data_IF_408580934625
#
_entry.id   IF_408580934625
#
_cell.length_a   1.000
_cell.length_b   1.000
_cell.length_c   1.000
_cell.angle_alpha   90.00
_cell.angle_beta   90.00
_cell.angle_gamma   90.00
#
_symmetry.space_group_name_H-M   'P 1'
#
loop_
_entity.id
_entity.type
_entity.pdbx_description
1 polymer ?
#
# COMPACT_ATOMS: atom_id res chain seq x y z
N UNK A 1 6.71 -16.18 -90.76
CA UNK A 1 7.61 -16.77 -89.11
C UNK A 1 7.12 -15.84 -88.08
N UNK A 2 6.65 -17.10 -86.77
CA UNK A 2 5.72 -16.41 -85.76
C UNK A 2 7.23 -16.69 -84.67
N UNK A 3 7.08 -15.57 -84.23
CA UNK A 3 7.44 -15.63 -82.71
C UNK A 3 6.62 -14.94 -81.63
N UNK A 4 6.41 -16.18 -80.93
CA UNK A 4 5.20 -16.24 -79.54
C UNK A 4 6.34 -15.80 -78.24
N UNK A 5 5.17 -15.37 -77.80
CA UNK A 5 5.48 -15.52 -76.05
C UNK A 5 6.35 -14.10 -74.78
N UNK A 6 6.42 -13.77 -73.59
CA UNK A 6 5.51 -14.04 -72.35
C UNK A 6 4.88 -12.83 -72.30
N UNK A 7 3.63 -12.65 -71.49
CA UNK A 7 2.94 -11.41 -70.41
C UNK A 7 3.73 -12.44 -69.08
N UNK A 8 4.41 -11.75 -68.38
CA UNK A 8 4.27 -11.83 -66.87
C UNK A 8 3.31 -11.49 -66.37
N UNK A 9 2.69 -12.06 -65.79
CA UNK A 9 1.34 -11.39 -64.96
C UNK A 9 1.76 -11.53 -62.99
N UNK A 10 1.86 -9.97 -63.02
CA UNK A 10 1.98 -9.38 -61.30
C UNK A 10 0.81 -10.18 -60.68
N UNK A 11 0.91 -10.73 -59.95
CA UNK A 11 0.06 -11.01 -58.61
C UNK A 11 0.14 -10.44 -57.51
N UNK A 12 -1.08 -9.63 -56.85
CA UNK A 12 -0.90 -8.16 -55.78
C UNK A 12 -1.50 -9.14 -54.55
N UNK A 13 -0.44 -9.31 -54.05
CA UNK A 13 -0.94 -10.17 -52.98
C UNK A 13 -1.82 -9.26 -51.51
N UNK A 14 -3.22 -9.45 -50.96
CA UNK A 14 -4.06 -8.39 -50.22
C UNK A 14 -3.07 -8.94 -48.77
N UNK A 15 -2.14 -8.06 -48.53
CA UNK A 15 -1.63 -8.55 -46.73
C UNK A 15 -2.91 -8.38 -46.00
N UNK A 16 -4.05 -9.49 -45.09
CA UNK A 16 -4.75 -9.21 -44.18
C UNK A 16 -4.44 -7.97 -42.92
N UNK A 17 -4.61 -7.31 -41.91
CA UNK A 17 -4.36 -6.32 -41.18
C UNK A 17 -4.88 -7.58 -40.06
N UNK A 18 -3.73 -7.65 -39.30
CA UNK A 18 -4.20 -8.72 -38.04
C UNK A 18 -3.92 -7.21 -36.99
N UNK A 19 -5.12 -7.53 -35.96
CA UNK A 19 -5.58 -6.45 -35.30
C UNK A 19 -4.46 -6.67 -34.65
N UNK A 20 -3.81 -5.20 -34.27
CA UNK A 20 -2.69 -5.06 -32.57
C UNK A 20 -3.63 -4.97 -31.79
N UNK A 21 -3.78 -6.03 -30.95
CA UNK A 21 -4.57 -5.89 -29.59
C UNK A 21 -3.17 -5.51 -28.82
N UNK A 22 -4.15 -4.04 -27.85
CA UNK A 22 -2.85 -2.95 -27.13
C UNK A 22 -2.22 -4.02 -25.71
N UNK A 23 -0.95 -4.63 -26.23
CA UNK A 23 0.03 -4.49 -25.31
C UNK A 23 0.71 -3.74 -24.13
N UNK A 24 -0.91 -3.63 -23.17
CA UNK A 24 -0.28 -3.31 -21.92
C UNK A 24 1.24 -3.42 -21.38
N UNK A 25 1.77 -2.16 -21.83
CA UNK A 25 3.32 -1.92 -21.48
C UNK A 25 3.23 -2.26 -19.99
N UNK A 26 3.95 -3.70 -19.53
CA UNK A 26 4.54 -3.75 -18.09
C UNK A 26 4.95 -2.76 -17.56
N UNK A 27 4.72 -1.73 -16.98
CA UNK A 27 5.16 -0.56 -16.17
C UNK A 27 6.31 -1.61 -15.21
N UNK A 28 7.61 -0.74 -15.09
CA UNK A 28 8.52 -1.60 -14.49
C UNK A 28 7.64 -1.25 -12.88
N UNK A 29 8.41 -2.37 -11.89
CA UNK A 29 7.68 -2.31 -10.50
C UNK A 29 8.62 -1.19 -9.61
N UNK A 30 7.29 -0.31 -9.25
CA UNK A 30 8.34 0.73 -7.93
C UNK A 30 9.33 0.40 -7.05
N UNK A 31 10.40 0.81 -6.87
CA UNK A 31 11.29 0.55 -6.45
C UNK A 31 11.76 -0.13 -5.32
N UNK A 32 10.66 -0.29 -4.21
CA UNK A 32 10.81 -1.17 -3.13
C UNK A 32 9.80 -1.78 -3.08
N UNK A 33 8.44 -2.14 -3.95
CA UNK A 33 7.42 -2.95 -4.45
C UNK A 33 7.70 -4.47 -4.04
N UNK A 34 8.89 -5.14 -4.68
CA UNK A 34 9.58 -6.20 -4.69
C UNK A 34 9.96 -6.29 -3.18
N UNK A 35 10.43 -5.85 -2.04
CA UNK A 35 11.10 -6.00 -0.98
C UNK A 35 9.70 -5.53 -0.37
N UNK A 36 8.73 -4.93 -0.37
CA UNK A 36 7.48 -4.91 0.51
C UNK A 36 7.07 -6.41 0.16
N UNK A 37 6.57 -6.86 -0.85
CA UNK A 37 6.15 -8.11 -1.12
C UNK A 37 7.09 -9.34 -0.61
N UNK A 38 7.97 -9.61 -0.33
CA UNK A 38 9.37 -10.23 0.15
C UNK A 38 9.30 -10.15 1.92
N UNK A 39 8.71 -9.26 2.41
CA UNK A 39 7.99 -8.92 3.80
C UNK A 39 6.76 -9.91 4.05
N UNK A 40 5.94 -9.07 3.00
CA UNK A 40 4.80 -10.14 3.49
C UNK A 40 4.71 -11.12 2.82
N UNK A 41 5.72 -12.15 2.43
CA UNK A 41 5.76 -13.43 2.48
C UNK A 41 6.72 -14.00 3.73
N UNK A 42 7.04 -13.27 4.50
CA UNK A 42 7.80 -13.78 5.57
C UNK A 42 6.84 -12.84 6.80
N UNK A 43 5.16 -12.78 6.40
CA UNK A 43 4.55 -12.41 7.82
C UNK A 43 4.37 -13.99 7.44
N UNK A 44 3.05 -13.63 9.36
CA UNK A 44 2.25 -15.54 9.37
C UNK A 44 1.35 -15.31 8.63
N UNK A 45 0.65 -16.25 8.58
CA UNK A 45 -0.82 -16.69 8.56
C UNK A 45 -1.51 -16.63 9.36
N UNK A 46 -3.34 -16.12 9.35
CA UNK A 46 -3.92 -16.40 10.93
C UNK A 46 -3.86 -15.78 11.93
N UNK A 47 -4.49 -15.91 13.00
CA UNK A 47 -3.88 -15.05 13.94
C UNK A 47 -4.94 -14.13 14.30
N UNK A 48 -6.24 -14.53 13.82
CA UNK A 48 -7.85 -13.74 14.03
C UNK A 48 -6.84 -12.51 14.14
N UNK A 49 -8.26 -11.51 13.74
CA UNK A 49 -8.69 -9.88 13.74
C UNK A 49 -9.34 -9.39 15.27
N UNK A 50 -8.31 -8.19 15.85
CA UNK A 50 -9.04 -7.09 16.68
C UNK A 50 -8.24 -5.72 16.78
N UNK A 51 -9.23 -5.13 17.00
CA UNK A 51 -8.94 -3.77 16.68
C UNK A 51 -9.08 -3.46 18.74
N UNK A 52 -8.73 -4.14 19.52
CA UNK A 52 -9.04 -3.67 20.71
C UNK A 52 -7.21 -3.26 21.57
N UNK A 53 -7.88 -2.35 22.68
CA UNK A 53 -6.58 -1.81 23.45
C UNK A 53 -5.52 -3.25 23.04
N UNK A 54 -5.76 -3.95 24.02
CA UNK A 54 -5.00 -5.68 24.07
C UNK A 54 -4.48 -6.16 22.93
N UNK A 55 -4.75 -5.84 21.75
CA UNK A 55 -4.14 -5.94 20.63
C UNK A 55 -3.45 -5.07 19.89
N UNK A 56 -3.57 -3.69 20.41
CA UNK A 56 -2.45 -2.58 20.18
C UNK A 56 -1.04 -2.75 21.06
N UNK A 57 -1.28 -3.30 22.44
CA UNK A 57 -0.43 -3.44 23.89
C UNK A 57 0.41 -4.65 22.63
N UNK A 58 -0.46 -5.79 22.23
CA UNK A 58 0.46 -7.08 21.54
C UNK A 58 1.37 -6.47 20.71
N UNK A 59 0.86 -5.81 19.89
CA UNK A 59 1.58 -5.16 18.12
C UNK A 59 2.52 -4.04 19.09
N UNK A 60 2.73 -3.30 19.78
CA UNK A 60 3.71 -2.51 20.36
C UNK A 60 4.85 -3.74 21.67
N UNK A 61 4.38 -4.42 21.83
CA UNK A 61 5.22 -5.56 21.82
C UNK A 61 6.14 -6.35 20.92
N UNK A 62 5.35 -6.48 19.72
CA UNK A 62 5.80 -7.41 18.60
C UNK A 62 6.69 -6.67 17.43
N UNK A 63 6.88 -5.40 18.03
CA UNK A 63 7.91 -4.40 17.18
C UNK A 63 8.79 -3.61 18.19
N UNK A 64 10.01 -4.50 18.71
CA UNK A 64 10.88 -3.86 19.35
C UNK A 64 12.03 -3.32 19.02
N UNK A 65 12.88 -2.31 19.39
CA UNK A 65 13.62 -1.40 18.64
C UNK A 65 15.36 -1.40 20.14
N UNK A 66 16.01 -2.58 19.81
CA UNK A 66 17.19 -2.71 21.07
C UNK A 66 18.32 -2.77 20.34
N UNK A 67 19.28 -2.38 20.58
CA UNK A 67 20.38 -1.92 20.19
C UNK A 67 20.67 -1.11 18.92
N UNK A 68 19.53 -0.11 18.50
CA UNK A 68 19.56 0.45 16.64
C UNK A 68 19.31 -0.30 16.10
N UNK A 69 18.42 -1.68 16.29
CA UNK A 69 18.04 -2.78 15.43
C UNK A 69 16.42 -2.83 15.69
N UNK A 70 15.66 -3.35 14.85
CA UNK A 70 14.03 -3.23 14.57
C UNK A 70 13.95 -4.58 14.78
N UNK A 71 14.07 -5.21 15.46
CA UNK A 71 13.07 -6.55 15.53
C UNK A 71 11.96 -7.08 15.93
N UNK A 72 11.06 -7.42 14.91
CA UNK A 72 9.74 -7.76 14.22
C UNK A 72 9.47 -8.92 14.89
N UNK A 73 8.71 -9.42 15.80
CA UNK A 73 7.92 -10.54 15.75
C UNK A 73 6.90 -11.11 15.67
N UNK A 74 6.07 -10.74 13.93
CA UNK A 74 4.48 -10.72 13.83
C UNK A 74 3.60 -11.73 14.76
N UNK A 75 4.10 -12.86 15.28
CA UNK A 75 3.37 -13.97 15.85
C UNK A 75 2.80 -13.40 17.42
N UNK A 76 3.48 -12.51 17.88
CA UNK A 76 3.35 -11.69 19.14
C UNK A 76 2.26 -10.59 19.11
N UNK A 77 2.17 -9.83 17.89
CA UNK A 77 0.63 -9.36 16.96
C UNK A 77 -0.55 -9.67 17.01
N UNK A 78 -0.69 -11.13 17.41
CA UNK A 78 -1.79 -11.76 16.97
C UNK A 78 -2.97 -11.87 18.80
N UNK A 79 -4.43 -11.44 18.01
CA UNK A 79 -4.38 -11.16 17.18
C UNK A 79 -4.06 -9.66 16.91
N UNK A 80 -4.54 -9.13 15.35
CA UNK A 80 -4.15 -8.02 14.87
C UNK A 80 -5.29 -7.03 14.05
N UNK A 81 -4.91 -6.11 13.70
CA UNK A 81 -5.70 -5.14 13.01
C UNK A 81 -5.11 -4.67 11.64
N UNK A 82 -5.82 -4.30 10.59
CA UNK A 82 -5.25 -4.35 9.14
C UNK A 82 -3.83 -3.19 8.88
N UNK A 83 -4.25 -1.49 9.93
CA UNK A 83 -2.99 -0.86 9.87
C UNK A 83 -2.10 -0.92 10.78
N UNK A 84 -2.11 -2.10 11.79
CA UNK A 84 -0.76 -2.83 12.12
C UNK A 84 -0.08 -3.54 11.49
N UNK A 85 -1.13 -4.67 10.87
CA UNK A 85 -0.12 -5.95 10.03
C UNK A 85 0.76 -4.93 8.84
N UNK A 86 -0.32 -3.96 8.04
CA UNK A 86 0.39 -3.10 6.90
C UNK A 86 2.00 -2.36 7.88
N UNK A 87 1.61 -1.78 8.60
CA UNK A 87 2.70 -1.16 9.65
C UNK A 87 4.52 -1.97 9.77
N UNK A 88 3.35 -3.46 10.23
CA UNK A 88 4.80 -4.39 10.45
C UNK A 88 5.95 -4.71 9.30
N UNK A 89 5.12 -4.68 8.21
CA UNK A 89 5.37 -4.62 6.95
C UNK A 89 6.65 -3.58 6.77
N UNK A 90 5.96 -2.28 6.76
CA UNK A 90 6.62 -1.01 6.30
C UNK A 90 7.99 -1.27 7.49
N UNK A 91 7.64 -1.56 8.47
CA UNK A 91 8.94 -1.31 9.64
C UNK A 91 10.25 -2.63 9.13
N UNK A 92 9.51 -3.85 8.66
CA UNK A 92 10.45 -4.85 8.52
C UNK A 92 11.18 -4.49 7.01
N UNK A 93 10.53 -3.26 6.14
CA UNK A 93 10.50 -3.26 4.83
C UNK A 93 12.16 -1.57 5.32
N UNK A 94 11.57 -1.32 5.87
CA UNK A 94 12.71 -0.04 6.55
C UNK A 94 14.31 -0.51 7.19
N UNK A 95 13.74 -2.08 8.08
CA UNK A 95 14.82 -2.45 8.74
C UNK A 95 16.14 -3.01 7.37
N UNK A 96 14.73 -4.30 6.75
CA UNK A 96 15.49 -4.73 5.60
C UNK A 96 16.62 -3.82 4.89
N UNK A 97 16.06 -2.36 4.29
CA UNK A 97 17.06 -1.66 3.66
C UNK A 97 17.76 -1.13 4.65
N UNK A 98 17.95 -0.86 5.97
CA UNK A 98 18.80 -0.59 6.94
C UNK A 98 20.33 -1.94 6.79
N UNK A 99 19.75 -3.39 6.67
CA UNK A 99 20.55 -4.25 6.87
C UNK A 99 21.34 -4.31 5.36
N UNK A 100 20.67 -3.80 4.42
CA UNK A 100 21.45 -3.93 3.17
C UNK A 100 22.33 -2.79 3.05
N UNK A 101 22.75 -1.70 4.09
CA UNK A 101 23.24 -0.02 3.90
C UNK A 101 22.32 0.66 2.86
N UNK A 102 21.31 0.28 2.52
CA UNK A 102 20.54 1.26 1.25
C UNK A 102 19.49 2.05 1.67
N UNK A 103 20.15 2.25 3.50
CA UNK A 103 18.62 3.27 4.63
C UNK A 103 19.82 3.36 5.80
N UNK A 104 20.24 4.82 5.95
CA UNK A 104 20.78 5.17 6.96
C UNK A 104 19.49 5.88 7.59
N UNK A 105 19.25 5.68 9.11
CA UNK A 105 18.56 7.02 9.83
C UNK A 105 18.71 6.71 11.10
N UNK A 106 19.07 7.97 11.81
CA UNK A 106 19.65 8.32 12.99
C UNK A 106 18.41 7.59 14.00
N UNK A 107 19.48 7.52 15.22
CA UNK A 107 18.68 6.81 16.54
C UNK A 107 17.56 7.59 16.69
N UNK A 108 17.37 9.24 16.72
CA UNK A 108 16.11 9.71 17.01
C UNK A 108 14.70 9.27 16.12
N UNK A 109 15.33 9.51 14.23
CA UNK A 109 14.10 8.79 13.51
C UNK A 109 13.66 7.40 13.85
N UNK A 110 14.84 6.23 14.08
CA UNK A 110 14.58 5.26 14.57
C UNK A 110 13.90 4.95 15.37
N UNK A 111 13.45 5.96 16.75
CA UNK A 111 12.59 6.21 17.75
C UNK A 111 11.23 6.47 17.74
N UNK A 112 11.19 6.78 16.77
CA UNK A 112 9.84 8.01 16.17
C UNK A 112 9.01 6.72 15.30
N UNK A 113 9.93 5.82 14.69
CA UNK A 113 9.10 4.83 14.58
C UNK A 113 8.14 3.45 15.19
N UNK A 114 9.05 3.56 16.38
CA UNK A 114 8.22 2.85 17.71
C UNK A 114 6.44 2.98 17.79
N UNK A 115 5.64 1.65 17.33
CA UNK A 115 4.35 2.14 17.81
C UNK A 115 4.31 2.17 19.39
N UNK A 116 3.60 3.42 19.57
CA UNK A 116 3.17 3.46 20.98
C UNK A 116 1.85 4.10 20.78
N UNK A 117 1.26 5.15 22.25
CA UNK A 117 -0.44 5.07 22.44
C UNK A 117 -0.50 6.59 21.57
N UNK A 118 -0.10 6.45 20.49
CA UNK A 118 -0.15 8.01 19.84
C UNK A 118 -1.75 7.88 19.32
N UNK A 119 -2.28 9.35 19.16
CA UNK A 119 -3.49 9.46 18.78
C UNK A 119 -3.24 9.62 17.22
N UNK A 120 -4.75 9.58 16.53
CA UNK A 120 -4.91 9.56 14.96
C UNK A 120 -4.07 11.00 14.97
N UNK A 121 -3.10 11.24 14.06
CA UNK A 121 -2.38 12.05 13.30
C UNK A 121 -1.36 12.84 14.10
N UNK A 122 -1.04 11.45 15.39
CA UNK A 122 0.48 11.71 16.19
C UNK A 122 1.80 10.77 16.06
N UNK A 123 2.79 11.74 15.55
CA UNK A 123 3.64 10.73 15.49
C UNK A 123 3.86 10.26 13.73
N UNK A 124 4.50 9.17 13.80
CA UNK A 124 4.55 8.39 12.33
C UNK A 124 3.41 6.99 12.68
N UNK A 125 3.38 6.78 13.32
CA UNK A 125 2.29 5.58 14.04
C UNK A 125 1.35 5.87 14.22
N UNK A 126 0.71 7.28 14.90
CA UNK A 126 -0.57 7.81 14.43
C UNK A 126 -0.81 8.70 13.33
N UNK A 127 -0.24 8.39 12.91
CA UNK A 127 -0.42 9.07 11.05
C UNK A 127 -0.98 8.22 10.37
N UNK A 128 -0.10 6.60 10.56
CA UNK A 128 -0.42 5.46 9.69
C UNK A 128 -1.52 4.62 9.89
N UNK A 129 -2.10 4.55 11.48
CA UNK A 129 -2.84 4.17 12.09
C UNK A 129 -4.40 4.92 11.61
N UNK A 130 -4.49 6.25 11.45
CA UNK A 130 -5.45 6.98 11.97
C UNK A 130 -6.82 6.79 10.51
N UNK A 131 -8.06 7.13 10.81
CA UNK A 131 -9.03 7.27 10.04
C UNK A 131 -8.83 8.03 8.88
N UNK A 132 -9.00 8.12 7.90
CA UNK A 132 -9.08 8.42 6.68
C UNK A 132 -7.67 7.85 5.88
N UNK A 133 -7.59 8.49 5.03
CA UNK A 133 -6.01 8.32 4.20
C UNK A 133 -4.68 8.50 5.14
N UNK A 134 -4.68 7.91 6.39
CA UNK A 134 -3.26 8.63 7.32
C UNK A 134 -2.14 7.84 6.29
N UNK A 135 -1.64 6.61 6.16
CA UNK A 135 -0.58 6.33 5.18
C UNK A 135 -0.34 7.35 4.21
N UNK A 136 -1.52 7.55 3.57
CA UNK A 136 -1.16 8.82 2.31
C UNK A 136 -1.21 9.59 2.74
N UNK A 137 -1.07 11.05 3.38
CA UNK A 137 -0.91 11.85 4.49
C UNK A 137 0.41 11.49 5.22
N UNK A 138 1.03 10.46 5.71
CA UNK A 138 2.20 10.43 5.95
C UNK A 138 3.30 10.54 4.49
N UNK A 139 2.99 9.57 3.84
CA UNK A 139 3.82 9.77 2.65
C UNK A 139 3.87 11.48 2.07
N UNK A 140 2.96 11.86 2.07
CA UNK A 140 2.90 13.37 1.52
C UNK A 140 4.01 14.13 2.21
N UNK A 141 3.68 14.59 3.70
CA UNK A 141 4.01 15.31 5.05
C UNK A 141 5.72 14.80 4.57
N UNK A 142 6.16 13.97 4.32
CA UNK A 142 7.56 13.22 4.38
C UNK A 142 8.09 13.13 2.93
N UNK A 143 7.17 12.75 2.18
CA UNK A 143 7.75 12.66 0.66
C UNK A 143 8.33 11.62 0.64
N UNK A 144 7.90 10.35 0.86
CA UNK A 144 8.30 8.98 0.86
C UNK A 144 7.96 7.98 -0.42
N UNK A 145 6.82 9.04 -1.00
CA UNK A 145 6.70 9.08 -2.54
C UNK A 145 5.26 9.31 -3.10
N UNK A 146 4.73 8.33 -4.34
CA UNK A 146 3.29 8.85 -5.02
C UNK A 146 2.26 8.33 -4.24
N UNK A 147 1.39 9.14 -3.73
CA UNK A 147 -0.08 8.67 -3.76
C UNK A 147 -0.81 8.64 -4.75
N UNK A 148 -2.08 7.84 -5.60
CA UNK A 148 -2.85 8.53 -6.42
C UNK A 148 -3.94 7.29 -5.57
N UNK A 149 -4.76 7.47 -6.92
CA UNK A 149 -6.41 6.95 -6.59
C UNK A 149 -6.80 5.81 -7.63
N UNK A 150 -5.97 5.32 -8.53
CA UNK A 150 -6.71 4.79 -9.83
C UNK A 150 -5.76 3.59 -9.95
N UNK A 151 -6.78 2.55 -9.96
CA UNK A 151 -6.12 0.88 -9.98
C UNK A 151 -5.56 0.80 -11.51
N UNK A 152 -5.05 1.54 -12.18
CA UNK A 152 -4.62 1.78 -13.52
C UNK A 152 -3.03 1.51 -13.19
N UNK A 153 -2.97 2.31 -12.23
CA UNK A 153 -1.56 2.98 -11.46
C UNK A 153 -0.85 1.87 -10.48
N UNK A 154 -1.26 0.82 -10.41
CA UNK A 154 -1.38 0.15 -8.93
C UNK A 154 -0.39 -0.83 -9.09
N UNK A 155 0.44 -1.08 -8.61
CA UNK A 155 1.37 -2.40 -8.31
C UNK A 155 1.38 -3.12 -7.33
N UNK A 156 1.45 -4.49 -7.38
CA UNK A 156 1.53 -5.35 -6.06
C UNK A 156 2.41 -4.58 -5.30
N UNK A 157 2.85 -4.58 -3.94
CA UNK A 157 3.37 -4.42 -2.96
C UNK A 157 2.94 -2.40 -2.81
N UNK A 158 2.08 -2.24 -3.46
CA UNK A 158 1.67 -0.52 -2.66
C UNK A 158 0.54 -0.59 -1.65
N UNK A 159 0.67 0.21 -0.74
CA UNK A 159 0.22 -0.14 0.41
C UNK A 159 -1.12 0.60 -0.41
N UNK A 160 -2.37 0.40 0.05
CA UNK A 160 -3.55 0.85 -0.11
C UNK A 160 -4.84 0.54 0.99
N UNK A 161 -5.59 1.65 0.93
CA UNK A 161 -6.51 2.28 1.99
C UNK A 161 -7.71 1.79 0.92
N UNK A 162 -8.41 1.15 1.45
CA UNK A 162 -9.63 0.16 0.40
C UNK A 162 -10.74 1.61 1.47
N UNK A 163 -11.73 1.98 0.78
CA UNK A 163 -12.96 2.38 1.39
C UNK A 163 -13.87 1.53 1.09
N UNK A 164 -15.06 1.42 1.86
CA UNK A 164 -16.35 0.70 1.27
C UNK A 164 -17.75 1.69 0.80
N UNK A 165 -17.29 2.75 1.33
CA UNK A 165 -18.31 3.58 1.35
C UNK A 165 -17.50 4.79 0.74
N UNK A 166 -18.40 6.13 0.27
CA UNK A 166 -18.00 7.27 0.21
C UNK A 166 -17.43 7.87 1.19
N UNK A 167 -17.88 7.86 2.47
CA UNK A 167 -17.53 8.49 3.52
C UNK A 167 -16.11 8.50 4.29
N UNK A 168 -16.19 9.23 4.91
CA UNK A 168 -14.62 9.56 5.20
C UNK A 168 -14.26 10.18 6.53
N UNK A 169 -13.63 9.59 7.73
CA UNK A 169 -13.43 9.97 8.76
C UNK A 169 -14.68 9.40 9.47
N UNK A 170 -15.01 10.08 10.51
CA UNK A 170 -16.46 9.84 11.98
C UNK A 170 -17.43 8.45 11.18
N UNK A 171 -17.84 8.54 9.54
CA UNK A 171 -18.61 7.07 9.40
C UNK A 171 -17.71 6.46 8.20
N UNK A 172 -16.53 6.77 8.44
CA UNK A 172 -15.79 5.66 7.21
C UNK A 172 -15.52 3.81 8.13
N UNK A 173 -15.86 3.52 7.00
CA UNK A 173 -15.37 1.88 6.71
C UNK A 173 -14.37 1.68 5.86
N UNK A 174 -13.21 1.58 6.34
CA UNK A 174 -12.06 1.13 5.42
C UNK A 174 -11.29 0.09 6.08
N UNK A 175 -10.48 0.06 4.99
CA UNK A 175 -9.98 -1.06 5.36
C UNK A 175 -7.92 -1.23 4.87
N UNK A 176 -7.11 -1.07 5.55
CA UNK A 176 -5.32 -0.92 5.26
C UNK A 176 -4.91 -2.20 4.71
N UNK A 177 -4.34 -1.95 3.58
CA UNK A 177 -3.94 -3.54 3.25
C UNK A 177 -2.75 -3.32 2.46
N UNK A 178 -1.75 -4.35 1.61
CA UNK A 178 -1.18 -4.28 0.76
C UNK A 178 -1.43 -5.02 -0.69
N UNK A 179 -1.42 -3.93 -2.04
CA UNK A 179 -2.03 -4.60 -2.42
C UNK A 179 -1.50 -5.16 -3.89
N UNK A 180 -2.00 -6.78 -4.13
CA UNK A 180 -1.29 -7.92 -4.50
C UNK A 180 -1.83 -7.26 -6.25
N UNK A 181 -2.60 -7.25 -6.82
CA UNK A 181 -2.93 -7.04 -8.30
C UNK A 181 -4.55 -7.25 -8.01
N UNK A 182 -5.10 -7.41 -9.44
CA UNK A 182 -6.24 -7.87 -10.22
C UNK A 182 -6.09 -9.26 -10.64
N UNK A 183 -7.36 -9.95 -10.16
CA UNK A 183 -7.45 -11.10 -10.76
C UNK A 183 -8.88 -11.66 -10.66
N UNK A 184 -9.53 -12.43 -12.01
CA UNK A 184 -10.37 -12.75 -12.51
C UNK A 184 -10.95 -13.70 -11.87
N UNK A 185 -12.20 -13.43 -10.98
CA UNK A 185 -12.71 -14.90 -10.59
C UNK A 185 -14.03 -14.95 -11.20
N UNK A 186 -14.54 -16.26 -11.85
CA UNK A 186 -15.68 -16.41 -11.99
C UNK A 186 -16.64 -14.99 -13.47
N UNK A 187 -15.12 -15.03 -14.36
CA UNK A 187 -15.49 -13.60 -14.80
C UNK A 187 -15.60 -12.80 -14.43
N UNK A 188 -15.60 -12.20 -13.02
CA UNK A 188 -15.45 -10.69 -12.43
C UNK A 188 -14.04 -10.47 -11.95
N UNK A 189 -13.92 -9.37 -12.16
CA UNK A 189 -12.58 -8.45 -11.71
C UNK A 189 -12.63 -8.60 -10.50
N UNK A 190 -11.26 -8.83 -9.71
CA UNK A 190 -11.58 -8.85 -8.08
C UNK A 190 -10.01 -8.20 -7.39
N UNK A 191 -10.40 -7.22 -6.30
CA UNK A 191 -8.73 -6.89 -5.81
C UNK A 191 -8.14 -8.12 -4.59
N UNK A 192 -7.17 -8.31 -5.41
CA UNK A 192 -6.24 -8.87 -4.60
C UNK A 192 -5.18 -8.25 -3.75
N UNK A 193 -5.76 -8.60 -2.62
CA UNK A 193 -4.36 -7.85 -1.03
C UNK A 193 -4.02 -8.86 0.33
N UNK A 194 -3.20 -8.37 0.58
CA UNK A 194 -2.96 -8.67 1.97
C UNK A 194 -3.09 -8.03 3.16
N UNK A 195 -3.32 -8.66 4.26
CA UNK A 195 -3.62 -7.52 5.73
C UNK A 195 -3.72 -8.63 6.79
N UNK A 196 -4.01 -7.96 7.84
CA UNK A 196 -4.94 -8.63 8.74
C UNK A 196 -6.38 -8.68 8.38
N UNK A 197 -7.20 -9.54 8.31
CA UNK A 197 -8.53 -9.88 7.49
C UNK A 197 -9.47 -10.15 8.54
N UNK A 198 -10.64 -10.10 9.02
CA UNK A 198 -11.61 -10.14 9.71
C UNK A 198 -12.31 -11.66 8.80
N UNK A 199 -12.39 -12.67 9.66
CA UNK A 199 -11.90 -13.08 11.66
C UNK A 199 -10.89 -13.89 11.30
N UNK A 200 -10.04 -13.91 9.99
CA UNK A 200 -8.54 -15.11 9.84
C UNK A 200 -7.29 -14.10 10.35
N UNK A 201 -7.18 -12.97 10.52
CA UNK A 201 -6.22 -12.58 10.92
C UNK A 201 -5.29 -12.58 9.48
N UNK A 202 -3.63 -12.46 9.47
CA UNK A 202 -2.89 -12.30 8.54
C UNK A 202 -3.28 -13.06 7.35
N UNK A 203 -3.15 -12.87 6.08
CA UNK A 203 -3.40 -12.90 5.13
C UNK A 203 -4.20 -12.73 3.66
N UNK A 204 -4.09 -12.92 3.03
CA UNK A 204 -4.45 -12.36 1.65
C UNK A 204 -6.13 -13.24 1.50
N UNK A 205 -6.52 -11.73 1.12
CA UNK A 205 -7.85 -11.63 0.50
C UNK A 205 -8.12 -11.00 -0.90
N UNK A 206 -9.41 -11.39 -1.29
CA UNK A 206 -10.11 -10.70 -2.84
C UNK A 206 -11.46 -10.98 -3.01
N UNK A 207 -11.58 -9.78 -3.00
CA UNK A 207 -13.37 -9.04 -3.49
C UNK A 207 -13.21 -8.60 -4.68
N UNK A 208 -14.78 -8.28 -4.85
CA UNK A 208 -15.20 -8.04 -6.37
C UNK A 208 -14.76 -6.70 -6.39
N UNK A 209 -14.29 -6.11 -7.48
CA UNK A 209 -13.64 -4.58 -7.37
C UNK A 209 -14.67 -3.55 -7.67
N UNK A 210 -16.01 -4.18 -7.93
CA UNK A 210 -17.43 -3.24 -7.84
C UNK A 210 -17.33 -2.90 -5.90
N UNK A 211 -17.01 -3.86 -5.30
CA UNK A 211 -17.54 -3.86 -3.77
C UNK A 211 -16.68 -2.22 -3.47
N UNK A 212 -15.48 -1.47 -4.29
CA UNK A 212 -14.39 -0.72 -3.19
C UNK A 212 -15.17 0.13 -4.17
N UNK A 213 -15.40 1.33 -3.31
CA UNK A 213 -16.38 2.64 -3.92
C UNK A 213 -14.78 3.42 -4.29
N UNK A 214 -14.18 3.45 -3.81
CA UNK A 214 -12.77 3.97 -4.23
C UNK A 214 -11.24 3.26 -3.08
N UNK A 215 -10.42 3.80 -3.56
CA UNK A 215 -9.01 3.21 -2.75
C UNK A 215 -7.65 4.26 -2.77
N UNK A 216 -6.80 4.31 -2.24
CA UNK A 216 -5.93 5.53 -2.19
C UNK A 216 -4.68 4.15 -1.98
N UNK A 217 -3.82 4.69 -2.91
CA UNK A 217 -2.27 3.79 -2.73
C UNK A 217 -1.28 4.51 -2.34
N UNK A 218 -0.49 4.43 -1.70
CA UNK A 218 0.94 4.58 -1.51
C UNK A 218 1.80 4.19 -1.71
N UNK A 219 2.87 3.99 -2.70
CA UNK A 219 4.08 3.44 -3.07
C UNK A 219 5.10 4.42 -2.99
N UNK A 220 6.02 3.34 -2.09
CA UNK A 220 7.48 3.69 -1.40
C UNK A 220 8.46 4.19 -2.55
N UNK A 221 9.11 5.25 -2.23
CA UNK A 221 9.91 5.71 -3.50
C UNK A 221 11.55 6.20 -2.97
N UNK A 222 10.93 6.97 -1.59
CA UNK A 222 12.11 7.71 -0.99
C UNK A 222 12.26 7.80 0.21
N UNK A 223 12.49 6.15 1.06
CA UNK A 223 12.50 5.90 2.58
C UNK A 223 13.48 6.88 3.20
N UNK A 224 14.51 7.57 2.79
CA UNK A 224 14.90 8.28 3.98
C UNK A 224 14.53 9.61 4.15
N UNK A 225 13.75 10.11 3.55
CA UNK A 225 13.21 10.86 3.77
C UNK A 225 12.40 10.93 5.33
N UNK A 226 12.29 9.76 5.73
CA UNK A 226 11.80 9.63 6.96
C UNK A 226 12.96 10.26 8.20
N UNK A 227 14.23 10.55 7.59
CA UNK A 227 14.99 11.99 8.14
C UNK A 227 14.06 13.16 8.69
N UNK A 228 12.96 13.02 7.93
CA UNK A 228 12.33 14.70 7.77
C UNK A 228 11.40 14.36 8.90
N UNK A 229 11.35 13.51 10.01
CA UNK A 229 10.19 13.19 10.78
C UNK A 229 10.36 14.37 11.89
N UNK A 230 11.56 14.94 12.35
CA UNK A 230 11.83 16.14 13.10
C UNK A 230 11.57 17.56 12.74
N UNK A 231 10.97 17.65 11.71
CA UNK A 231 10.09 19.05 11.04
C UNK A 231 8.44 18.65 10.82
N UNK A 232 8.38 17.25 10.93
CA UNK A 232 6.73 17.19 11.03
C UNK A 232 6.03 18.22 12.33
N UNK A 233 5.05 18.41 12.10
CA UNK A 233 3.94 18.86 13.09
C UNK A 233 4.04 17.67 14.08
N UNK A 234 3.62 17.94 15.69
CA UNK A 234 3.89 16.87 16.60
C UNK A 234 2.43 16.29 16.05
N UNK A 235 1.42 16.95 15.37
CA UNK A 235 0.12 16.54 15.77
C UNK A 235 -0.27 16.97 13.90
N UNK A 236 -0.91 16.10 13.23
CA UNK A 236 -1.28 16.01 11.84
C UNK A 236 -3.14 16.90 12.29
N UNK A 237 -3.89 18.26 11.69
CA UNK A 237 -4.90 18.78 12.45
C UNK A 237 -5.41 17.69 11.52
N UNK A 238 -5.36 17.74 10.39
CA UNK A 238 -6.48 16.94 9.26
C UNK A 238 -7.07 15.47 9.87
N UNK A 239 -5.80 14.87 10.29
CA UNK A 239 -6.18 13.52 10.74
C UNK A 239 -6.85 13.49 11.93
N UNK A 240 -6.44 13.88 12.65
CA UNK A 240 -6.75 14.27 14.11
C UNK A 240 -8.14 14.28 14.55
N UNK A 241 -8.55 15.74 13.59
CA UNK A 241 -10.04 15.71 13.64
C UNK A 241 -11.34 14.40 12.83
N UNK A 242 -10.61 13.24 11.93
CA UNK A 242 -11.33 12.41 11.67
C UNK A 242 -12.02 11.44 12.23
N UNK A 243 -11.75 11.24 13.62
CA UNK A 243 -12.55 10.37 14.85
C UNK A 243 -13.53 11.50 14.79
N UNK A 244 -13.86 12.56 14.88
CA UNK A 244 -15.01 13.69 15.27
C UNK A 244 -15.78 14.09 14.03
N UNK A 245 -15.26 14.37 13.00
CA UNK A 245 -15.71 15.19 11.80
C UNK A 245 -15.93 14.26 10.36
N UNK A 246 -16.56 14.46 9.67
CA UNK A 246 -16.41 13.92 8.22
C UNK A 246 -15.73 14.55 7.61
N UNK A 247 -14.98 13.92 6.14
CA UNK A 247 -14.31 14.36 5.29
C UNK A 247 -15.19 13.98 4.00
N UNK A 248 -14.38 14.07 2.50
CA UNK A 248 -15.02 13.52 1.29
C UNK A 248 -13.37 13.36 0.53
N UNK A 249 -13.69 12.72 -0.59
CA UNK A 249 -13.05 12.05 -1.52
C UNK A 249 -12.01 13.25 -1.92
N UNK A 250 -12.65 14.55 -2.45
CA UNK A 250 -11.83 15.83 -2.77
C UNK A 250 -10.92 16.25 -1.26
N UNK A 251 -11.40 16.57 -0.58
CA UNK A 251 -10.31 16.64 0.73
C UNK A 251 -9.14 15.55 1.10
N UNK A 252 -9.54 14.60 0.86
CA UNK A 252 -8.50 13.66 0.58
C UNK A 252 -7.36 13.47 -0.41
N UNK A 253 -7.95 14.04 -1.89
CA UNK A 253 -6.88 14.39 -2.35
C UNK A 253 -6.03 15.59 -2.71
N UNK A 254 -6.61 16.44 -1.40
CA UNK A 254 -5.89 17.95 -1.51
C UNK A 254 -4.76 17.34 -0.44
N UNK A 255 -5.37 16.79 0.51
CA UNK A 255 -4.58 16.71 2.03
C UNK A 255 -3.59 15.75 1.51
N UNK A 256 -3.65 14.60 0.52
CA UNK A 256 -2.42 13.72 0.14
C UNK A 256 -2.18 13.97 -0.55
N UNK A 257 -2.20 14.85 -1.77
CA UNK A 257 -1.15 15.45 -3.19
C UNK A 257 -1.72 14.53 -4.46
N UNK A 258 -3.03 14.16 -4.49
CA UNK A 258 -3.45 13.46 -5.52
C UNK A 258 -4.08 14.23 -6.29
#
# INVERSE_FOLDING_TARGET
MVLRRSLTKIIVALGLFVGTAPCFAQRAPGPFNRLILEQVNSMPKGGQYSASRAATLRLQRAAHFESGIFTVAPNFASPSYCSGATYLVFIKTIEALRARDALRLDLATLQSLLIRDQRDGEGIWGRWNANGPGTARLFKELDLGQNFDDFANAQPGDFMKIFWSPEVGKAEHGHSVIYLGMEKKDGIDHVKFWSSNIPGGYGEKSVPRSKIVYAVFSRLDSPQNLARVSRMAATDSYLARLLSTRSNRREVRDECGM
#
